data_IF_689500312534
#
_entry.id   IF_689500312534
#
_cell.length_a   1.000
_cell.length_b   1.000
_cell.length_c   1.000
_cell.angle_alpha   90.00
_cell.angle_beta   90.00
_cell.angle_gamma   90.00
#
_symmetry.space_group_name_H-M   'P 1'
#
loop_
_entity.id
_entity.type
_entity.pdbx_description
1 polymer ?
#
# COMPACT_ATOMS: atom_id res chain seq x y z
N UNK A 1 0.27 12.34 5.35
CA UNK A 1 0.80 10.54 5.64
C UNK A 1 0.87 10.13 6.61
N UNK A 2 1.62 10.99 7.90
CA UNK A 2 2.04 9.81 8.95
C UNK A 2 1.44 9.53 10.11
N UNK A 3 0.23 9.52 10.00
CA UNK A 3 -1.05 8.56 11.19
C UNK A 3 -1.13 7.11 11.07
N UNK A 4 -0.82 7.01 10.27
CA UNK A 4 -0.84 5.14 9.76
C UNK A 4 -2.18 4.69 9.83
N UNK A 5 -3.11 5.60 10.07
CA UNK A 5 -4.64 5.30 9.97
C UNK A 5 -5.15 4.51 8.55
N UNK A 6 -4.70 5.65 7.71
CA UNK A 6 -5.03 4.93 6.06
C UNK A 6 -4.80 3.46 5.83
N UNK A 7 -3.53 3.12 5.98
CA UNK A 7 -2.91 2.17 6.54
C UNK A 7 -3.45 0.90 6.53
N UNK A 8 -3.81 1.32 7.99
CA UNK A 8 -4.46 0.14 8.86
C UNK A 8 -6.45 -0.34 8.21
N UNK A 9 -6.67 0.92 8.04
CA UNK A 9 -8.07 0.94 7.05
C UNK A 9 -7.91 0.07 5.54
N UNK A 10 -6.98 0.36 4.91
CA UNK A 10 -6.35 -0.53 3.73
C UNK A 10 -6.62 -1.77 4.09
N UNK A 11 -5.91 -2.33 5.17
CA UNK A 11 -5.55 -3.50 5.60
C UNK A 11 -7.22 -4.27 5.89
N UNK A 12 -7.85 -3.47 6.71
CA UNK A 12 -9.23 -3.58 7.25
C UNK A 12 -10.20 -3.69 6.01
N UNK A 13 -10.29 -3.25 4.78
CA UNK A 13 -11.25 -3.48 3.64
C UNK A 13 -10.05 -4.35 3.05
N UNK A 14 -9.28 -5.06 3.17
CA UNK A 14 -8.46 -6.15 2.45
C UNK A 14 -9.47 -7.51 3.25
N UNK A 15 -8.86 -7.37 4.81
CA UNK A 15 -9.25 -8.30 5.46
C UNK A 15 -10.02 -7.97 6.71
N UNK A 16 -11.56 -8.46 6.66
CA UNK A 16 -12.34 -7.30 7.63
C UNK A 16 -11.98 -7.74 9.09
N UNK A 17 -11.32 -7.12 10.04
CA UNK A 17 -11.32 -7.09 11.70
C UNK A 17 -10.22 -7.38 11.62
N UNK A 18 -8.90 -7.32 10.65
CA UNK A 18 -7.57 -7.88 10.89
C UNK A 18 -6.67 -6.96 12.03
N UNK A 19 -7.30 -5.54 12.00
CA UNK A 19 -6.46 -4.37 12.73
C UNK A 19 -7.85 -4.03 13.56
N UNK A 20 -8.12 -4.41 14.63
CA UNK A 20 -9.47 -4.23 15.84
C UNK A 20 -9.10 -2.55 16.09
N UNK A 21 -8.01 -2.14 15.83
CA UNK A 21 -7.93 -1.05 16.90
C UNK A 21 -7.01 -0.33 16.45
N UNK A 22 -7.76 1.20 15.79
CA UNK A 22 -6.79 2.27 15.01
C UNK A 22 -7.16 3.17 15.81
N UNK A 23 -5.56 3.55 16.53
CA UNK A 23 -5.21 5.12 17.77
C UNK A 23 -5.74 6.52 16.80
N UNK A 24 -6.94 7.10 17.23
CA UNK A 24 -7.27 8.26 16.61
C UNK A 24 -6.59 9.55 17.37
N UNK A 25 -5.97 9.25 17.98
CA UNK A 25 -5.39 10.58 18.88
C UNK A 25 -4.21 10.68 18.25
N UNK A 26 -3.37 12.18 17.86
CA UNK A 26 -2.25 12.50 17.49
C UNK A 26 -1.39 12.41 17.90
N UNK A 27 -1.03 11.57 19.16
CA UNK A 27 -0.04 11.34 19.90
C UNK A 27 0.94 10.31 18.92
N UNK A 28 2.31 10.56 18.94
CA UNK A 28 3.44 10.70 18.64
C UNK A 28 3.67 8.76 18.26
N UNK A 29 3.57 8.58 19.41
CA UNK A 29 3.50 7.09 20.06
C UNK A 29 2.47 5.66 19.52
N UNK A 30 1.15 6.90 19.90
CA UNK A 30 -0.07 6.06 18.72
C UNK A 30 0.58 5.88 17.40
N UNK A 31 0.87 6.91 16.72
CA UNK A 31 1.15 6.58 15.35
C UNK A 31 2.01 6.16 15.30
N UNK A 32 3.12 6.14 15.60
CA UNK A 32 4.37 4.93 15.68
C UNK A 32 3.30 3.39 15.93
N UNK A 33 2.44 3.22 16.88
CA UNK A 33 2.06 2.03 16.87
C UNK A 33 1.13 0.91 15.80
N UNK A 34 0.08 2.32 15.19
CA UNK A 34 -0.40 2.39 14.15
C UNK A 34 0.25 1.63 12.75
N UNK A 35 1.56 2.24 12.89
CA UNK A 35 2.39 1.79 11.30
C UNK A 35 2.81 0.19 11.84
N UNK A 36 3.57 0.14 13.21
CA UNK A 36 3.51 -1.38 13.62
C UNK A 36 2.63 -2.57 13.51
N UNK A 37 1.26 -2.52 13.98
CA UNK A 37 -0.15 -2.87 13.33
C UNK A 37 0.09 -3.17 11.77
N UNK A 38 0.34 -2.49 10.82
CA UNK A 38 -0.08 -2.35 9.67
C UNK A 38 1.21 -3.65 8.99
N UNK A 39 2.30 -2.92 10.18
CA UNK A 39 3.60 -4.40 9.02
C UNK A 39 3.55 -5.50 9.33
N UNK A 40 2.87 -5.66 11.17
CA UNK A 40 2.71 -6.84 11.52
C UNK A 40 1.32 -7.55 10.51
N UNK A 41 0.37 -7.03 10.23
CA UNK A 41 -0.47 -7.61 9.29
C UNK A 41 -0.10 -7.83 7.73
N UNK A 42 0.51 -7.01 7.03
CA UNK A 42 1.01 -7.29 5.92
C UNK A 42 2.63 -8.48 6.03
N UNK A 43 2.81 -8.64 7.05
CA UNK A 43 3.74 -9.83 7.34
C UNK A 43 2.97 -11.04 7.56
N UNK A 44 1.58 -10.88 8.59
CA UNK A 44 0.58 -12.43 8.50
C UNK A 44 -0.25 -12.53 7.25
N UNK A 45 0.10 -11.44 6.31
CA UNK A 45 -0.69 -11.85 4.85
C UNK A 45 0.17 -11.91 3.99
N UNK A 46 1.75 -12.02 4.44
CA UNK A 46 2.37 -13.18 3.68
C UNK A 46 3.18 -12.18 2.68
N UNK A 47 3.67 -10.98 3.42
CA UNK A 47 4.40 -10.01 2.61
C UNK A 47 5.76 -10.44 3.22
N UNK A 48 6.62 -10.52 2.69
CA UNK A 48 8.02 -11.18 3.01
C UNK A 48 8.72 -10.27 3.99
N UNK A 49 9.44 -10.02 4.87
CA UNK A 49 10.55 -9.52 5.23
C UNK A 49 11.23 -8.31 5.47
N UNK A 50 11.66 -8.70 3.70
CA UNK A 50 12.42 -8.11 2.97
C UNK A 50 12.00 -6.67 2.40
N UNK A 51 10.69 -7.02 2.34
CA UNK A 51 9.82 -5.94 1.66
C UNK A 51 9.00 -5.49 2.64
N UNK A 52 8.95 -5.26 4.20
CA UNK A 52 8.32 -4.42 4.35
C UNK A 52 9.57 -3.64 5.03
N UNK A 53 8.49 -2.33 5.74
CA UNK A 53 9.28 -0.89 5.95
C UNK A 53 9.36 -0.89 7.75
N UNK A 54 10.29 -0.15 7.99
CA UNK A 54 10.39 0.11 9.49
C UNK A 54 9.16 1.16 9.68
N UNK A 55 8.99 1.84 10.79
CA UNK A 55 8.52 2.81 11.70
C UNK A 55 8.98 4.37 11.02
N UNK A 56 10.38 4.02 11.81
CA UNK A 56 10.83 5.47 11.31
C UNK A 56 11.00 5.50 9.74
N UNK A 57 10.89 4.85 8.65
CA UNK A 57 10.91 5.30 6.99
C UNK A 57 9.86 5.47 6.67
N UNK A 58 8.66 5.45 7.30
CA UNK A 58 7.15 6.60 7.32
C UNK A 58 7.24 7.81 8.57
N UNK A 59 7.46 7.30 9.48
CA UNK A 59 7.51 8.60 10.88
C UNK A 59 8.14 9.16 10.02
N UNK A 60 9.49 9.42 9.95
CA UNK A 60 10.58 10.14 10.18
C UNK A 60 10.84 10.52 8.65
N UNK A 61 10.44 9.46 7.53
CA UNK A 61 10.29 9.66 6.40
C UNK A 61 11.76 9.80 5.85
N UNK A 62 12.10 8.60 6.47
CA UNK A 62 13.73 8.41 6.28
C UNK A 62 13.67 7.62 4.95
N UNK A 63 12.89 6.84 4.31
CA UNK A 63 12.81 6.00 3.28
C UNK A 63 11.66 5.54 2.59
N UNK A 64 10.84 6.36 2.10
CA UNK A 64 9.26 6.12 1.54
C UNK A 64 9.90 5.28 0.47
N UNK A 65 10.78 4.96 -0.12
CA UNK A 65 10.65 4.15 -0.98
C UNK A 65 10.46 2.92 -0.65
N UNK A 66 10.98 2.55 -0.26
CA UNK A 66 10.58 1.47 0.94
C UNK A 66 8.95 0.91 1.21
N UNK A 67 8.57 1.98 1.52
CA UNK A 67 6.90 2.06 1.69
C UNK A 67 6.03 2.05 1.01
N UNK A 68 7.10 2.53 -0.56
CA UNK A 68 5.85 2.07 -1.63
C UNK A 68 6.20 0.96 -2.56
N UNK A 69 7.47 0.05 -2.04
CA UNK A 69 7.98 -0.70 -2.69
C UNK A 69 6.80 -2.31 -1.63
N UNK A 70 6.66 -1.74 -0.79
CA UNK A 70 6.32 -2.93 0.35
C UNK A 70 3.95 -2.52 -0.10
N UNK A 71 3.76 -1.42 -0.43
CA UNK A 71 2.81 -1.21 -1.00
C UNK A 71 2.35 -1.63 -1.95
N UNK A 72 3.47 -1.82 -3.16
CA UNK A 72 3.34 -2.66 -4.31
C UNK A 72 3.18 -3.90 -4.42
N UNK A 73 3.99 -4.65 -3.62
CA UNK A 73 4.01 -5.70 -3.60
C UNK A 73 2.70 -6.44 -2.97
N UNK A 74 2.69 -5.62 -1.64
CA UNK A 74 1.51 -5.76 -0.81
C UNK A 74 -0.07 -6.23 -1.82
N UNK A 75 -0.02 -5.09 -2.72
CA UNK A 75 -1.50 -4.92 -3.91
C UNK A 75 -1.06 -5.92 -4.69
N UNK A 76 -0.01 -6.82 -5.01
CA UNK A 76 0.35 -7.92 -6.04
C UNK A 76 -0.16 -9.16 -5.21
N UNK A 77 0.11 -9.12 -4.06
CA UNK A 77 -0.06 -10.44 -3.45
C UNK A 77 -1.83 -10.39 -3.24
N UNK A 78 -2.43 -9.23 -2.91
CA UNK A 78 -3.72 -9.10 -2.66
C UNK A 78 -4.88 -9.76 -4.05
N UNK A 79 -3.97 -8.91 -5.16
CA UNK A 79 -4.51 -9.35 -6.22
C UNK A 79 -4.55 -10.77 -6.39
N UNK A 80 -3.71 -11.61 -6.23
CA UNK A 80 -3.56 -13.49 -6.05
C UNK A 80 -4.49 -13.72 -5.13
N UNK A 81 -5.24 -13.23 -4.35
CA UNK A 81 -5.76 -14.06 -3.76
C UNK A 81 -6.90 -14.72 -4.13
N UNK A 82 -7.79 -15.89 -4.20
CA UNK A 82 -9.05 -16.26 -4.95
C UNK A 82 -10.09 -15.57 -4.25
N UNK A 83 -10.58 -14.82 -3.47
CA UNK A 83 -11.82 -13.79 -2.86
C UNK A 83 -11.42 -13.04 -3.18
N UNK A 84 -10.54 -11.73 -3.13
CA UNK A 84 -10.69 -10.61 -3.31
C UNK A 84 -11.35 -9.84 -4.49
N UNK A 85 -12.20 -9.69 -5.10
CA UNK A 85 -13.05 -8.70 -5.53
C UNK A 85 -12.71 -7.20 -5.55
N UNK A 86 -11.87 -6.82 -5.11
CA UNK A 86 -11.33 -5.13 -4.58
C UNK A 86 -10.66 -5.12 -6.22
N UNK A 87 -10.98 -3.71 -6.89
CA UNK A 87 -11.03 -3.39 -8.20
C UNK A 87 -9.05 -3.08 -8.46
N UNK A 88 -8.54 -4.34 -9.08
CA UNK A 88 -7.14 -4.42 -9.87
C UNK A 88 -7.66 -2.85 -10.21
N UNK A 89 -5.94 -2.24 -9.44
CA UNK A 89 -5.95 -0.69 -9.80
C UNK A 89 -4.99 -1.24 -10.95
N UNK A 90 -5.98 -1.42 -12.12
CA UNK A 90 -4.78 -1.35 -13.30
C UNK A 90 -5.11 0.71 -13.25
N UNK A 91 -3.50 0.49 -13.07
CA UNK A 91 -2.83 1.58 -13.65
C UNK A 91 -3.33 1.34 -14.54
N UNK A 92 -3.82 2.69 -15.76
CA UNK A 92 -3.82 2.34 -17.13
C UNK A 92 -2.46 2.21 -17.34
N UNK A 93 -2.07 1.26 -17.68
CA UNK A 93 -0.87 0.86 -18.80
C UNK A 93 -1.38 1.98 -19.89
N UNK A 94 -0.56 2.50 -20.19
CA UNK A 94 0.07 3.80 -20.44
C UNK A 94 -0.28 3.54 -22.17
N UNK A 95 -1.59 3.50 -22.41
CA UNK A 95 -2.44 3.23 -23.92
C UNK A 95 -1.74 4.46 -24.53
N UNK A 96 -0.55 3.19 -24.84
CA UNK A 96 0.57 3.43 -26.16
C UNK A 96 -0.30 4.75 -27.52
N UNK A 97 -0.27 5.85 -27.24
CA UNK A 97 -0.94 6.65 -28.01
C UNK A 97 0.00 6.37 -29.20
N UNK A 98 -0.23 5.30 -30.24
CA UNK A 98 0.48 5.15 -31.26
C UNK A 98 0.59 6.35 -32.30
N UNK A 99 1.12 7.58 -32.22
CA UNK A 99 1.10 8.86 -32.99
C UNK A 99 0.79 7.72 -34.11
N UNK A 100 -0.17 8.17 -35.14
CA UNK A 100 -0.21 8.01 -36.15
C UNK A 100 -0.03 9.61 -36.65
N UNK A 101 1.36 9.51 -37.06
CA UNK A 101 1.78 10.56 -37.63
C UNK A 101 1.06 10.53 -39.07
N UNK A 102 -0.16 11.27 -39.43
CA UNK A 102 -0.56 11.35 -40.42
C UNK A 102 0.16 12.69 -41.29
N UNK A 103 0.88 12.22 -42.07
CA UNK A 103 1.71 13.05 -42.77
C UNK A 103 2.11 13.08 -44.02
N UNK A 104 1.16 12.45 -44.86
CA UNK A 104 1.20 12.60 -46.55
C UNK A 104 -0.34 13.53 -47.16
N UNK A 105 -0.13 14.93 -47.39
CA UNK A 105 -1.16 15.51 -48.09
C UNK A 105 -0.60 15.22 -49.76
N UNK A 106 -1.60 15.00 -50.85
CA UNK A 106 -1.04 15.77 -51.95
C UNK A 106 -2.28 17.54 -51.72
#
# INVERSE_FOLDING_TARGET
MRSGRVLCKLINKIRPNKIRRINKNQIAMEERENIKLFIDACRDLGVRAEDLFSVNDLYDLADLNSVINCLSTFARLVCSWPGWTGTKISLPQARRRRLSSDFTSP
#
